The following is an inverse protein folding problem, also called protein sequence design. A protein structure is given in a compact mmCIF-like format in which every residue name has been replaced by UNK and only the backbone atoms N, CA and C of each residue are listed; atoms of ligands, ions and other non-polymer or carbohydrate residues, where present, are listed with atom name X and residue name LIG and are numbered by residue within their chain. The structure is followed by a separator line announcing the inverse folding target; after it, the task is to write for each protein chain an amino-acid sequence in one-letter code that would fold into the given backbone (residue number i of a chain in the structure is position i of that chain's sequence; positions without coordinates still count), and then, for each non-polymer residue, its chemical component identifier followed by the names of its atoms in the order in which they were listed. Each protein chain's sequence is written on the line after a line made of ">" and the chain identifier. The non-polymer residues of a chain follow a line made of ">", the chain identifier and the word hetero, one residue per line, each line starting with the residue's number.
data_IF_830648393279
#
_entry.id   IF_830648393279
#
_cell.length_a   1.000
_cell.length_b   1.000
_cell.length_c   1.000
_cell.angle_alpha   90.00
_cell.angle_beta   90.00
_cell.angle_gamma   90.00
#
_symmetry.space_group_name_H-M   'P 1'
#
loop_
_entity.id
_entity.type
_entity.pdbx_description
1 polymer ?
#
# COMPACT_ATOMS: atom_id res chain seq x y z
N UNK A 1 -0.66 26.44 44.74
CA UNK A 1 0.27 25.46 44.93
C UNK A 1 -0.60 24.41 43.78
N UNK A 2 -0.74 24.78 42.73
CA UNK A 2 -1.22 24.20 41.33
C UNK A 2 -0.53 22.94 40.91
N UNK A 3 -1.20 21.68 41.41
CA UNK A 3 -0.82 20.28 41.03
C UNK A 3 -0.52 20.04 39.26
N UNK A 4 0.63 19.81 38.92
CA UNK A 4 0.51 19.85 37.36
C UNK A 4 -0.32 18.14 37.25
N UNK A 5 -1.25 17.65 36.52
CA UNK A 5 -1.53 16.84 36.10
C UNK A 5 -0.95 16.41 35.04
N UNK A 6 0.03 15.74 35.02
CA UNK A 6 1.04 14.67 34.44
C UNK A 6 -0.18 14.10 33.34
N UNK A 7 -0.85 14.39 32.45
CA UNK A 7 -1.65 14.04 31.00
C UNK A 7 -0.57 13.19 30.44
N UNK A 8 -0.44 11.83 31.56
CA UNK A 8 -0.33 10.25 30.70
C UNK A 8 -1.31 9.78 30.17
N UNK A 9 -0.71 10.20 28.86
CA UNK A 9 -1.68 9.54 27.25
C UNK A 9 -1.75 8.03 27.37
N UNK A 10 -2.61 7.46 27.82
CA UNK A 10 -3.19 5.97 27.93
C UNK A 10 -2.48 5.39 26.17
N UNK A 11 -0.86 4.90 26.13
CA UNK A 11 -0.62 4.68 24.97
C UNK A 11 -1.75 3.56 25.00
N UNK A 12 -2.41 3.78 23.57
CA UNK A 12 -3.99 2.59 23.14
C UNK A 12 -2.79 1.55 22.68
N UNK A 13 -2.84 0.14 23.37
CA UNK A 13 -2.35 -0.94 23.12
C UNK A 13 -2.19 -1.13 21.79
N UNK A 14 -2.51 -0.59 20.42
CA UNK A 14 -3.04 -1.08 19.62
C UNK A 14 -2.54 0.28 18.26
N UNK A 15 -1.65 -0.38 17.44
CA UNK A 15 -0.94 0.62 16.75
C UNK A 15 -1.87 1.44 15.76
N UNK A 16 -1.95 2.81 15.40
CA UNK A 16 -2.68 3.39 15.33
C UNK A 16 -3.13 4.22 13.73
N UNK A 17 -1.25 3.85 13.51
CA UNK A 17 -0.16 5.12 12.31
C UNK A 17 -0.33 6.22 12.61
N UNK A 18 -0.71 6.83 13.64
CA UNK A 18 -0.58 7.97 14.61
C UNK A 18 1.11 8.83 14.34
N UNK A 19 1.05 9.78 14.70
CA UNK A 19 2.55 10.52 14.83
C UNK A 19 3.19 9.78 15.78
N UNK A 20 2.87 9.48 16.84
CA UNK A 20 3.14 9.55 18.26
C UNK A 20 3.56 7.69 17.98
N UNK A 21 3.04 6.96 17.28
CA UNK A 21 3.64 5.48 16.98
C UNK A 21 4.92 5.49 16.98
N UNK A 22 5.50 6.87 15.87
CA UNK A 22 6.85 6.96 15.33
C UNK A 22 7.60 7.42 15.99
N UNK A 23 7.46 8.25 17.49
CA UNK A 23 8.45 9.05 17.94
C UNK A 23 9.91 8.30 18.51
N UNK A 24 9.55 7.25 18.59
CA UNK A 24 10.42 6.19 18.96
C UNK A 24 11.79 6.15 18.18
N UNK A 25 11.21 6.19 16.97
CA UNK A 25 12.15 5.69 15.79
C UNK A 25 13.02 6.52 15.36
N UNK A 26 14.19 6.14 14.72
CA UNK A 26 15.48 7.36 14.59
C UNK A 26 15.92 7.39 13.21
N UNK A 27 15.10 6.51 12.05
CA UNK A 27 14.88 7.17 10.56
C UNK A 27 13.49 7.81 10.17
N UNK A 28 13.71 7.75 8.90
CA UNK A 28 13.28 9.00 8.37
C UNK A 28 11.52 8.69 8.04
N UNK A 29 11.28 9.19 8.97
CA UNK A 29 9.48 8.96 8.59
C UNK A 29 8.67 10.50 7.21
N UNK A 30 8.84 9.59 6.17
CA UNK A 30 7.95 10.28 5.22
C UNK A 30 6.61 10.10 4.79
N UNK A 31 6.29 11.22 4.21
CA UNK A 31 4.58 11.29 3.73
C UNK A 31 4.84 11.18 2.24
N UNK A 32 3.78 9.95 1.95
CA UNK A 32 3.38 9.51 0.65
C UNK A 32 3.41 10.12 -0.41
N UNK A 33 3.14 12.04 -0.53
CA UNK A 33 2.91 12.90 -1.01
C UNK A 33 5.08 13.13 -1.32
N UNK A 34 5.76 13.13 -0.56
CA UNK A 34 7.19 13.11 -0.46
C UNK A 34 8.05 12.10 -1.53
N UNK A 35 7.30 10.88 -1.70
CA UNK A 35 8.37 9.94 -2.26
C UNK A 35 8.78 10.48 -4.02
N UNK A 36 8.27 10.97 -4.32
CA UNK A 36 8.91 11.69 -5.89
C UNK A 36 10.00 12.11 -5.53
N UNK A 37 10.67 13.30 -4.39
CA UNK A 37 11.79 14.14 -4.14
C UNK A 37 12.87 13.22 -3.45
N UNK A 38 12.15 12.10 -2.88
CA UNK A 38 13.41 11.02 -1.96
C UNK A 38 13.96 10.15 -2.57
N UNK A 39 15.10 9.81 -2.15
CA UNK A 39 16.38 8.72 -2.70
C UNK A 39 16.12 7.79 -1.79
N UNK A 40 16.08 7.02 -2.51
CA UNK A 40 15.89 5.48 -1.27
C UNK A 40 17.30 4.33 -1.50
N UNK A 41 18.25 5.21 -2.34
CA UNK A 41 19.15 4.15 -2.89
C UNK A 41 20.11 3.61 -1.55
N UNK A 42 20.17 2.21 -1.53
CA UNK A 42 20.46 1.42 -0.25
C UNK A 42 19.98 0.88 1.01
N UNK A 43 18.74 1.70 1.02
CA UNK A 43 17.60 1.96 2.19
C UNK A 43 16.75 0.62 2.42
N UNK A 44 16.35 0.22 3.70
CA UNK A 44 15.49 -0.61 3.73
C UNK A 44 14.47 0.09 4.01
N UNK A 45 13.39 0.11 3.17
CA UNK A 45 12.03 0.54 2.91
C UNK A 45 10.60 0.38 3.58
N UNK A 46 9.71 0.35 4.44
CA UNK A 46 8.40 0.37 5.28
C UNK A 46 7.31 1.22 4.59
N UNK A 47 6.59 0.45 3.44
CA UNK A 47 5.56 1.23 3.06
C UNK A 47 4.24 0.82 4.25
N UNK A 48 3.89 1.84 4.76
CA UNK A 48 2.64 1.47 5.84
C UNK A 48 1.84 2.24 5.14
N UNK A 49 0.42 1.22 4.85
CA UNK A 49 -0.78 1.31 4.37
C UNK A 49 -0.51 1.29 3.00
N UNK A 50 -1.46 1.76 1.58
CA UNK A 50 -1.62 1.75 0.17
C UNK A 50 -2.44 3.05 0.38
N UNK A 51 -1.86 3.87 -0.92
CA UNK A 51 -2.76 5.05 -1.35
C UNK A 51 -2.31 5.04 -3.35
N UNK A 52 -2.96 6.28 -3.53
CA UNK A 52 -2.91 5.80 -4.91
C UNK A 52 -1.08 6.59 -5.17
N UNK A 53 -0.35 7.56 -4.32
CA UNK A 53 1.08 7.88 -4.71
C UNK A 53 2.19 6.47 -4.36
N UNK A 54 1.96 5.71 -3.08
CA UNK A 54 2.79 4.72 -2.71
C UNK A 54 2.56 3.62 -3.77
N UNK A 55 1.58 2.85 -4.09
CA UNK A 55 0.57 2.07 -5.72
C UNK A 55 1.29 2.99 -6.88
N UNK A 56 1.33 3.90 -7.13
CA UNK A 56 2.26 4.67 -8.23
C UNK A 56 3.84 4.55 -8.49
N UNK A 57 4.26 4.94 -7.26
CA UNK A 57 5.66 4.77 -7.28
C UNK A 57 6.57 3.67 -6.76
N UNK A 58 5.94 2.86 -6.23
CA UNK A 58 6.50 1.00 -5.69
C UNK A 58 7.06 0.70 -6.88
N UNK A 59 6.97 0.64 -7.60
CA UNK A 59 8.47 0.19 -8.90
C UNK A 59 9.48 0.88 -8.73
N UNK A 60 9.43 2.62 -8.83
CA UNK A 60 10.58 3.12 -8.80
C UNK A 60 11.37 3.08 -7.31
N UNK A 61 10.68 2.85 -5.90
CA UNK A 61 11.19 2.79 -4.92
C UNK A 61 12.07 1.25 -4.66
N UNK A 62 11.19 0.20 -5.33
CA UNK A 62 11.74 -1.08 -5.39
C UNK A 62 12.97 -1.21 -5.80
N UNK A 63 12.98 -0.41 -7.36
CA UNK A 63 14.48 0.37 -8.30
C UNK A 63 15.71 -0.01 -7.59
N UNK A 64 15.17 1.62 -6.38
CA UNK A 64 16.38 2.24 -6.02
C UNK A 64 16.73 1.13 -4.57
N UNK A 65 15.83 0.93 -4.12
CA UNK A 65 15.74 0.09 -2.32
C UNK A 65 16.64 -0.84 -2.38
N UNK A 66 17.52 -1.34 -1.48
CA UNK A 66 17.93 -2.53 -1.14
C UNK A 66 16.85 -3.62 -0.86
N UNK A 67 15.91 -2.82 0.41
CA UNK A 67 14.86 -4.00 0.76
C UNK A 67 13.57 -2.82 0.38
N UNK A 68 11.81 -3.72 0.53
CA UNK A 68 10.86 -3.14 0.55
C UNK A 68 9.75 -3.84 1.22
N UNK A 69 9.64 -3.41 2.17
CA UNK A 69 8.41 -4.02 2.75
C UNK A 69 7.19 -3.04 2.76
N UNK A 70 6.02 -3.88 2.34
CA UNK A 70 4.57 -3.58 2.08
C UNK A 70 3.57 -3.90 3.39
N UNK A 71 3.12 -2.84 4.20
CA UNK A 71 2.75 -3.37 5.31
C UNK A 71 1.48 -3.26 4.93
N UNK A 72 0.37 -4.35 4.43
CA UNK A 72 -0.68 -3.86 3.99
C UNK A 72 -1.88 -5.32 4.53
N UNK A 73 -2.61 -4.55 5.40
CA UNK A 73 -3.72 -5.31 6.28
C UNK A 73 -5.11 -5.56 5.10
N UNK A 74 -5.59 -4.40 4.16
CA UNK A 74 -6.40 -4.88 3.58
C UNK A 74 -6.11 -4.50 1.95
N UNK A 75 -6.60 -5.88 1.08
CA UNK A 75 -5.98 -5.47 -0.04
C UNK A 75 -7.08 -4.30 -0.88
N UNK A 76 -7.08 -3.29 -1.61
CA UNK A 76 -7.49 -2.49 -2.17
C UNK A 76 -7.37 -2.80 -4.24
N UNK A 77 -8.64 -2.31 -4.61
CA UNK A 77 -8.85 -2.79 -6.39
C UNK A 77 -8.00 -1.80 -7.19
N UNK A 78 -7.06 -2.05 -7.84
CA UNK A 78 -6.13 -1.35 -8.75
C UNK A 78 -6.73 -1.83 -10.14
N UNK A 79 -6.48 -1.09 -11.17
CA UNK A 79 -7.08 -0.25 -12.38
C UNK A 79 -6.23 -0.45 -13.05
N UNK A 80 -5.35 -0.84 -14.33
CA UNK A 80 -4.43 -0.37 -15.10
C UNK A 80 -4.63 1.35 -15.28
N UNK A 81 -3.37 2.23 -15.27
CA UNK A 81 -3.63 3.90 -15.81
C UNK A 81 -3.74 3.47 -17.19
N UNK A 82 -2.87 2.42 -17.71
CA UNK A 82 -2.79 2.50 -19.29
C UNK A 82 -3.69 2.21 -20.11
N UNK A 83 -4.74 2.33 -20.69
CA UNK A 83 -5.50 2.01 -21.89
C UNK A 83 -4.95 1.01 -22.23
N UNK A 84 -3.50 0.65 -22.52
CA UNK A 84 -3.64 -0.51 -23.97
C UNK A 84 -3.84 -1.96 -23.68
N UNK A 85 -4.90 -1.62 -24.89
CA UNK A 85 -5.63 -3.34 -24.66
C UNK A 85 -7.24 -3.01 -24.64
N UNK A 86 -7.59 -2.07 -23.63
CA UNK A 86 -9.17 -1.72 -23.68
C UNK A 86 -9.65 -0.92 -24.26
N UNK A 87 -9.25 -0.09 -25.13
CA UNK A 87 -9.33 1.22 -25.91
C UNK A 87 -10.66 0.84 -26.59
N UNK A 88 -9.91 -0.53 -27.86
CA UNK A 88 -11.45 -0.59 -28.59
C UNK A 88 -12.32 -1.41 -28.02
N UNK A 89 -12.14 -1.72 -27.40
CA UNK A 89 -13.95 -2.45 -26.34
C UNK A 89 -14.63 -1.33 -25.42
N UNK A 90 -13.64 -0.38 -25.23
CA UNK A 90 -14.41 1.08 -24.54
C UNK A 90 -14.99 2.26 -25.55
N UNK A 91 -13.88 2.05 -26.46
CA UNK A 91 -14.38 3.32 -27.37
C UNK A 91 -15.55 2.29 -28.31
N UNK A 92 -16.31 1.05 -28.10
CA UNK A 92 -16.99 1.33 -28.87
C UNK A 92 -18.36 1.38 -28.78
N UNK A 93 -18.64 1.78 -29.68
CA UNK A 93 -20.36 3.17 -29.65
C UNK A 93 -21.28 2.73 -28.84
N UNK A 94 -21.69 1.16 -28.46
CA UNK A 94 -22.38 0.83 -27.63
C UNK A 94 -22.11 0.31 -26.14
N UNK A 95 -20.99 0.70 -25.60
CA UNK A 95 -20.09 0.89 -24.04
C UNK A 95 -19.91 2.33 -24.09
N UNK A 96 -19.71 3.36 -25.12
CA UNK A 96 -19.65 4.74 -24.90
C UNK A 96 -20.99 5.44 -24.40
N UNK A 97 -21.40 4.82 -25.13
CA UNK A 97 -23.42 5.47 -25.16
C UNK A 97 -23.79 5.79 -23.65
N UNK A 98 -23.36 4.32 -23.19
CA UNK A 98 -23.90 3.86 -21.87
C UNK A 98 -22.88 3.84 -20.66
N UNK A 99 -22.33 4.99 -20.28
CA UNK A 99 -21.67 5.01 -19.04
C UNK A 99 -22.43 4.72 -17.78
N UNK A 100 -23.17 4.32 -18.16
CA UNK A 100 -24.18 3.55 -16.59
C UNK A 100 -23.65 2.53 -16.34
N UNK A 101 -23.00 1.17 -17.28
CA UNK A 101 -22.16 0.01 -17.45
C UNK A 101 -20.94 0.08 -16.60
N UNK A 102 -20.46 1.47 -16.36
CA UNK A 102 -19.07 1.47 -15.62
C UNK A 102 -19.32 1.71 -14.37
N UNK A 103 -20.35 0.86 -13.53
CA UNK A 103 -20.58 0.43 -12.00
C UNK A 103 -19.36 -0.18 -11.58
N UNK A 104 -19.42 0.14 -10.29
CA UNK A 104 -18.42 -0.52 -8.78
C UNK A 104 -18.53 -1.67 -9.36
N UNK A 105 -19.17 -2.90 -9.97
CA UNK A 105 -19.29 -4.36 -10.27
C UNK A 105 -18.44 -4.49 -11.34
N UNK A 106 -18.70 -3.74 -12.25
CA UNK A 106 -17.59 -3.89 -14.24
C UNK A 106 -16.37 -3.00 -13.57
N UNK A 107 -15.93 -2.49 -12.50
CA UNK A 107 -14.43 -2.20 -12.28
C UNK A 107 -13.82 -2.75 -11.21
N UNK A 108 -14.47 -3.42 -10.48
CA UNK A 108 -13.95 -4.80 -9.66
C UNK A 108 -13.70 -5.79 -10.11
N UNK A 109 -14.76 -6.17 -11.54
CA UNK A 109 -14.40 -7.66 -12.16
C UNK A 109 -13.01 -7.43 -13.26
N UNK A 110 -13.12 -5.67 -13.56
CA UNK A 110 -11.59 -5.90 -14.17
C UNK A 110 -10.48 -5.37 -13.55
N UNK A 111 -10.49 -5.06 -12.12
CA UNK A 111 -9.49 -5.12 -11.41
C UNK A 111 -8.85 -6.11 -11.00
N UNK A 112 -10.34 -7.39 -10.94
CA UNK A 112 -9.65 -9.12 -10.54
C UNK A 112 -9.33 -9.43 -11.56
N UNK A 113 -9.62 -9.78 -13.41
CA UNK A 113 -9.11 -9.88 -13.96
C UNK A 113 -7.78 -9.03 -14.45
N UNK A 114 -7.38 -8.42 -14.04
CA UNK A 114 -5.90 -7.41 -14.14
C UNK A 114 -5.27 -7.93 -12.82
N UNK A 115 -5.45 -8.47 -11.60
CA UNK A 115 -4.57 -8.99 -10.78
C UNK A 115 -4.51 -10.06 -11.48
N UNK A 116 -5.10 -11.07 -12.05
CA UNK A 116 -4.90 -13.09 -11.91
C UNK A 116 -4.13 -12.74 -13.22
N UNK A 117 -4.53 -11.33 -14.24
CA UNK A 117 -3.26 -11.83 -15.21
C UNK A 117 -1.46 -11.19 -14.76
N UNK A 118 -1.26 -10.22 -13.89
CA UNK A 118 -0.48 -9.95 -14.11
C UNK A 118 0.34 -10.28 -12.87
N UNK A 119 -0.41 -11.25 -11.59
CA UNK A 119 0.05 -11.82 -10.55
C UNK A 119 0.44 -13.45 -11.76
N UNK A 120 1.15 -14.39 -11.31
CA UNK A 120 1.65 -15.27 -11.01
C UNK A 120 1.35 -16.49 -10.07
N UNK A 121 1.77 -16.04 -8.78
CA UNK A 121 1.55 -17.29 -7.39
C UNK A 121 0.30 -16.83 -7.23
N UNK A 122 -0.08 -18.27 -6.80
CA UNK A 122 -2.12 -18.42 -6.38
C UNK A 122 -1.98 -18.03 -4.96
N UNK A 123 -1.26 -18.36 -4.50
CA UNK A 123 -0.87 -17.22 -3.32
C UNK A 123 -0.72 -16.25 -2.89
N UNK A 124 -0.45 -15.06 -2.93
CA UNK A 124 -0.63 -13.91 -3.88
C UNK A 124 -1.65 -13.55 -4.06
N UNK A 125 -1.70 -13.84 -5.48
CA UNK A 125 -3.21 -13.32 -5.49
C UNK A 125 -4.31 -13.22 -4.27
N UNK A 126 -4.17 -14.59 -3.88
CA UNK A 126 -5.30 -15.00 -2.90
C UNK A 126 -5.27 -13.52 -1.80
N UNK A 127 -4.08 -13.31 -1.08
CA UNK A 127 -3.28 -12.06 -0.40
C UNK A 127 -4.01 -10.71 -0.89
N UNK A 128 -3.87 -10.53 -2.02
CA UNK A 128 -4.03 -9.58 -3.05
C UNK A 128 -5.68 -9.39 -3.45
N UNK A 129 -6.40 -10.20 -3.26
CA UNK A 129 -7.52 -10.38 -3.92
C UNK A 129 -8.50 -9.46 -2.80
N UNK A 130 -9.10 -8.02 -2.94
CA UNK A 130 -10.34 -7.46 -2.10
C UNK A 130 -11.46 -8.29 -1.99
N UNK A 131 -12.01 -7.74 -0.75
CA UNK A 131 -13.41 -8.32 -0.60
C UNK A 131 -14.28 -7.29 -1.67
N UNK A 132 -14.77 -8.19 -2.72
CA UNK A 132 -15.88 -7.70 -3.81
C UNK A 132 -17.25 -7.18 -2.83
N UNK A 133 -17.60 -7.67 -1.66
CA UNK A 133 -19.16 -7.54 -0.80
C UNK A 133 -19.00 -6.14 -0.53
N UNK A 134 -17.84 -5.56 0.09
CA UNK A 134 -17.67 -3.75 0.75
C UNK A 134 -18.14 -2.65 -0.34
N UNK A 135 -19.55 -2.31 0.56
CA UNK A 135 -20.39 -1.19 -0.06
C UNK A 135 -19.08 -0.20 -0.91
N UNK A 136 -18.15 0.51 0.22
CA UNK A 136 -17.07 1.19 -0.49
C UNK A 136 -15.77 0.71 -0.82
N UNK A 137 -15.74 0.92 -2.41
CA UNK A 137 -14.62 0.63 -2.97
C UNK A 137 -13.77 1.72 -3.19
N UNK A 138 -12.44 1.15 -2.56
CA UNK A 138 -11.16 2.35 -3.28
C UNK A 138 -10.47 1.81 -4.69
N UNK A 139 -10.78 2.23 -5.42
CA UNK A 139 -9.81 1.75 -6.79
C UNK A 139 -8.49 2.61 -6.66
N UNK A 140 -7.65 1.94 -6.76
CA UNK A 140 -6.11 3.07 -7.13
C UNK A 140 -5.71 2.35 -8.27
N UNK A 141 -4.49 3.33 -9.56
CA UNK A 141 -4.64 3.14 -10.40
C UNK A 141 -3.15 3.18 -10.37
N UNK A 142 -2.47 1.73 -11.04
CA UNK A 142 -1.11 1.50 -11.94
C UNK A 142 -0.96 0.43 -12.59
N UNK A 143 0.29 0.55 -13.46
CA UNK A 143 0.42 -0.21 -14.71
C UNK A 143 1.55 -1.16 -13.94
N UNK A 144 1.90 -0.89 -13.06
CA UNK A 144 3.66 -1.79 -12.50
C UNK A 144 3.87 -2.18 -11.13
N UNK A 145 2.00 -2.06 -10.45
CA UNK A 145 2.38 -2.14 -8.60
C UNK A 145 2.14 -3.77 -8.37
N UNK A 146 2.26 -4.39 -9.41
CA UNK A 146 1.80 -6.00 -8.93
C UNK A 146 3.06 -6.50 -9.43
N UNK A 147 4.14 -6.06 -10.27
CA UNK A 147 5.04 -6.35 -11.19
C UNK A 147 6.11 -6.12 -10.10
N UNK A 148 5.99 -4.98 -8.97
CA UNK A 148 6.60 -4.66 -8.34
C UNK A 148 6.81 -5.14 -6.95
N UNK A 149 5.50 -6.07 -6.79
CA UNK A 149 5.33 -6.72 -5.56
C UNK A 149 6.23 -8.14 -5.59
N UNK A 150 6.26 -8.65 -7.23
CA UNK A 150 6.65 -9.88 -7.15
C UNK A 150 8.42 -9.67 -7.50
N UNK A 151 9.22 -8.84 -7.18
CA UNK A 151 10.45 -8.44 -7.00
C UNK A 151 11.16 -9.15 -6.15
N UNK A 152 12.21 -10.05 -5.83
CA UNK A 152 12.70 -10.53 -5.21
C UNK A 152 13.58 -9.33 -4.01
N UNK A 153 13.38 -8.50 -4.35
CA UNK A 153 13.50 -7.26 -3.08
C UNK A 153 12.41 -6.87 -2.56
N UNK A 154 11.14 -7.39 -2.73
CA UNK A 154 10.15 -6.58 -2.56
C UNK A 154 8.97 -7.70 -1.53
N UNK A 155 8.87 -7.77 -0.48
CA UNK A 155 8.08 -8.22 0.71
C UNK A 155 6.56 -7.67 0.95
N UNK A 156 4.91 -8.57 1.01
CA UNK A 156 4.13 -8.01 1.22
C UNK A 156 4.34 -8.41 2.53
N UNK A 157 3.43 -7.80 3.40
CA UNK A 157 3.24 -8.35 4.93
C UNK A 157 2.24 -7.92 4.96
N UNK A 158 1.15 -8.69 5.22
CA UNK A 158 0.02 -8.62 5.59
C UNK A 158 -1.06 -8.84 7.33
N UNK A 159 0.33 -8.88 7.89
CA UNK A 159 -0.01 -8.56 9.78
C UNK A 159 0.06 -7.28 10.27
N UNK A 160 -0.72 -7.19 11.02
CA UNK A 160 -0.61 -5.66 11.68
C UNK A 160 0.22 -5.29 12.51
N UNK A 161 0.74 -4.23 12.07
CA UNK A 161 2.38 -3.56 13.45
C UNK A 161 1.93 -3.96 14.41
N UNK A 162 2.55 -4.14 15.50
CA UNK A 162 2.34 -4.19 17.02
C UNK A 162 3.08 -3.00 17.62
N UNK A 163 4.72 -2.51 17.27
CA UNK A 163 5.37 -1.15 17.73
C UNK A 163 6.54 -1.09 16.56
N UNK A 164 6.77 -0.18 16.34
CA UNK A 164 7.52 0.78 15.94
C UNK A 164 9.19 1.05 17.22
N UNK A 165 10.04 0.18 16.80
CA UNK A 165 11.21 0.63 17.63
C UNK A 165 12.43 1.60 16.86
N UNK A 166 13.54 2.00 17.58
CA UNK A 166 14.38 2.83 17.08
C UNK A 166 14.68 2.22 15.70
N UNK A 167 15.19 1.05 15.64
CA UNK A 167 15.91 0.49 14.39
C UNK A 167 14.71 -0.22 13.36
N UNK A 168 13.46 -0.79 14.09
CA UNK A 168 13.19 -2.00 13.15
C UNK A 168 11.65 -1.67 13.85
N UNK A 169 10.91 -2.63 13.12
CA UNK A 169 8.94 -2.81 12.94
C UNK A 169 9.15 -4.05 13.26
N UNK A 170 8.00 -4.51 14.47
CA UNK A 170 7.90 -5.49 14.96
C UNK A 170 6.20 -6.06 14.50
N UNK A 171 6.17 -7.10 13.87
CA UNK A 171 4.95 -7.25 13.09
C UNK A 171 4.11 -8.33 13.90
N UNK A 172 3.01 -8.93 13.95
CA UNK A 172 2.45 -9.65 15.22
C UNK A 172 2.62 -11.07 15.08
N UNK A 173 3.02 -11.09 13.44
CA UNK A 173 3.83 -12.33 13.39
C UNK A 173 5.13 -12.99 13.78
N UNK A 174 5.73 -11.98 14.78
CA UNK A 174 6.90 -12.25 15.24
C UNK A 174 8.14 -11.77 15.18
N UNK A 175 7.96 -11.52 13.68
CA UNK A 175 8.64 -11.04 12.56
C UNK A 175 9.30 -9.53 12.64
N UNK A 176 10.66 -9.37 13.09
CA UNK A 176 11.42 -8.37 13.17
C UNK A 176 11.82 -7.86 11.87
N UNK A 177 11.83 -6.84 11.31
CA UNK A 177 12.44 -5.79 10.39
C UNK A 177 13.25 -4.74 10.68
N UNK A 178 14.12 -4.76 10.38
CA UNK A 178 15.58 -3.59 10.45
C UNK A 178 14.90 -2.52 9.65
N UNK A 179 14.47 -1.10 9.30
CA UNK A 179 14.06 -0.38 8.49
C UNK A 179 15.02 1.06 8.57
N UNK A 180 15.10 1.87 7.15
CA UNK A 180 15.70 3.04 7.57
C UNK A 180 14.88 4.10 6.92
N UNK A 181 13.79 4.18 6.61
CA UNK A 181 12.69 4.40 5.96
C UNK A 181 11.61 4.48 6.09
N UNK A 182 10.45 4.53 6.86
CA UNK A 182 8.73 4.66 6.78
C UNK A 182 8.74 5.61 5.90
N UNK A 183 7.85 5.04 4.93
CA UNK A 183 6.88 5.80 4.17
C UNK A 183 5.33 5.80 4.94
N UNK A 184 4.68 6.63 5.32
CA UNK A 184 3.22 6.94 5.77
C UNK A 184 2.50 7.51 4.69
N UNK A 185 1.17 6.39 4.68
CA UNK A 185 0.35 7.39 4.17
C UNK A 185 -0.69 7.79 4.79
N UNK A 186 -1.31 8.67 4.31
CA UNK A 186 -2.68 9.66 4.90
C UNK A 186 -4.18 9.42 4.34
N UNK A 187 -4.76 8.28 4.65
CA UNK A 187 -5.92 8.16 4.51
C UNK A 187 -7.05 7.78 5.56
#
# INVERSE_FOLDING_TARGET
>A
MSIELKNSVAKSATFQNSVQDFDAFNGQVLLSNTIKAYDFSNLNVAIIGTDQETVTHLDKICQQARFVTVFQITPHFILPHSQIGIHRLITHPLIAKNRRLFNNRVKSILALRFLETQVNETWLKRLLTPNTAKAHKTFFKSDNYYAALQRPNCKLQTWPIVKVTQTAIYSMDGTQQTIDVIIRTTS
#
